data_IF_730011034386
#
_entry.id   IF_730011034386
#
_cell.length_a   1.000
_cell.length_b   1.000
_cell.length_c   1.000
_cell.angle_alpha   90.00
_cell.angle_beta   90.00
_cell.angle_gamma   90.00
#
_symmetry.space_group_name_H-M   'P 1'
#
loop_
_entity.id
_entity.type
_entity.pdbx_description
1 polymer ?
#
# COMPACT_ATOMS: atom_id res chain seq x y z
N UNK A 1 21.90 28.69 32.70
CA UNK A 1 21.39 28.52 33.93
C UNK A 1 19.68 28.58 33.26
N UNK A 2 18.87 27.46 33.38
CA UNK A 2 19.15 26.06 34.10
C UNK A 2 17.68 25.73 33.73
N UNK A 3 17.67 24.17 32.85
CA UNK A 3 17.14 23.28 33.57
C UNK A 3 15.73 23.32 32.87
N UNK A 4 15.28 22.42 31.99
CA UNK A 4 15.38 21.18 32.09
C UNK A 4 14.47 20.54 32.34
N UNK A 5 13.06 19.62 32.04
CA UNK A 5 12.73 18.50 32.97
C UNK A 5 11.11 18.84 33.03
N UNK A 6 10.56 17.59 31.89
CA UNK A 6 9.15 16.53 32.66
C UNK A 6 7.59 17.34 33.08
N UNK A 7 6.90 17.69 31.97
CA UNK A 7 5.64 17.02 31.72
C UNK A 7 5.21 16.12 30.97
N UNK A 8 5.50 14.68 31.29
CA UNK A 8 4.12 13.62 31.10
C UNK A 8 3.88 13.13 29.46
N UNK A 9 4.85 12.64 28.87
CA UNK A 9 4.01 10.87 28.70
C UNK A 9 2.46 11.06 28.49
N UNK A 10 1.59 11.58 27.24
CA UNK A 10 1.26 10.36 26.65
C UNK A 10 1.00 11.18 25.20
N UNK A 11 1.80 11.01 24.18
CA UNK A 11 2.07 11.24 22.99
C UNK A 11 1.52 9.78 22.46
N UNK A 12 0.17 9.44 22.01
CA UNK A 12 -0.27 8.40 21.08
C UNK A 12 0.90 8.15 19.55
N UNK A 13 1.35 7.45 19.69
CA UNK A 13 2.30 6.94 18.42
C UNK A 13 1.60 7.39 17.05
N UNK A 14 1.68 8.58 16.24
CA UNK A 14 1.00 9.01 15.26
C UNK A 14 1.90 10.87 14.86
N UNK A 15 3.14 10.71 14.90
CA UNK A 15 4.17 11.86 13.89
C UNK A 15 5.19 11.30 13.18
N UNK A 16 4.52 10.21 12.06
CA UNK A 16 6.18 11.07 11.10
C UNK A 16 5.68 11.76 10.07
N UNK A 17 6.79 12.75 10.60
CA UNK A 17 6.39 14.15 9.80
C UNK A 17 7.84 13.64 8.56
N UNK A 18 6.43 13.95 7.41
CA UNK A 18 7.26 15.07 6.10
C UNK A 18 6.70 15.99 5.60
N UNK A 19 6.90 17.52 5.91
CA UNK A 19 6.07 18.52 4.89
C UNK A 19 4.74 18.29 4.89
N UNK A 20 3.80 19.79 5.24
CA UNK A 20 3.81 20.79 5.14
C UNK A 20 3.13 20.70 3.60
N UNK A 21 1.93 20.94 3.46
CA UNK A 21 0.63 21.51 2.54
C UNK A 21 -0.23 20.63 1.98
N UNK A 22 -1.33 21.33 1.77
CA UNK A 22 -2.91 20.48 1.12
C UNK A 22 -3.40 19.43 1.25
N UNK A 23 -4.75 19.38 1.57
CA UNK A 23 -6.22 19.05 1.36
C UNK A 23 -5.69 17.47 1.51
N UNK A 24 -6.75 16.83 2.71
CA UNK A 24 -6.88 15.54 3.18
C UNK A 24 -6.41 14.24 2.04
N UNK A 25 -5.26 14.21 2.02
CA UNK A 25 -4.49 13.20 1.32
C UNK A 25 -4.47 11.99 2.26
N UNK A 26 -5.22 11.28 1.82
CA UNK A 26 -4.98 9.82 2.26
C UNK A 26 -4.12 8.80 2.36
N UNK A 27 -2.94 9.08 3.49
CA UNK A 27 -1.48 8.82 3.57
C UNK A 27 -1.65 7.55 2.89
N UNK A 28 -0.83 7.17 1.85
CA UNK A 28 -1.18 5.67 1.23
C UNK A 28 0.25 4.93 2.35
N UNK A 29 -0.40 3.81 2.50
CA UNK A 29 0.05 3.27 3.16
C UNK A 29 1.84 2.34 2.10
N UNK A 30 2.33 1.80 3.45
CA UNK A 30 3.34 1.10 3.13
C UNK A 30 3.24 -0.51 2.97
N UNK A 31 4.22 -0.96 1.95
CA UNK A 31 4.06 -2.79 2.27
C UNK A 31 4.14 -3.27 3.29
N UNK A 32 3.39 -4.55 3.62
CA UNK A 32 3.15 -5.38 4.46
C UNK A 32 2.15 -4.40 5.59
N UNK A 33 1.25 -3.18 5.36
CA UNK A 33 0.30 -2.51 6.34
C UNK A 33 -1.02 -2.79 5.79
N UNK A 34 -2.07 -3.40 6.67
CA UNK A 34 -3.25 -3.37 6.59
C UNK A 34 -3.75 -2.26 5.52
N UNK A 35 -4.57 -2.97 4.60
CA UNK A 35 -5.19 -2.43 3.41
C UNK A 35 -7.00 -2.75 3.06
N UNK A 36 -7.77 -2.20 2.70
CA UNK A 36 -8.63 -2.88 2.51
C UNK A 36 -9.24 -2.58 1.01
N UNK A 37 -8.71 -1.18 0.04
CA UNK A 37 -8.87 -1.24 -1.34
C UNK A 37 -7.34 -0.97 -1.93
N UNK A 38 -7.21 -1.03 -3.15
CA UNK A 38 -6.36 -0.91 -3.66
C UNK A 38 -5.74 0.53 -3.34
N UNK A 39 -6.47 1.67 -3.40
CA UNK A 39 -6.02 2.79 -3.09
C UNK A 39 -5.27 3.36 -1.85
N UNK A 40 -5.54 2.58 -0.88
CA UNK A 40 -5.10 2.53 0.52
C UNK A 40 -3.46 2.23 0.27
N UNK A 41 -2.58 1.91 -0.55
CA UNK A 41 -1.56 1.21 -0.65
C UNK A 41 -0.79 2.13 -1.63
N UNK A 42 0.49 2.71 -0.90
CA UNK A 42 1.53 3.72 -1.57
C UNK A 42 1.43 3.60 -3.72
N UNK A 43 1.54 1.75 -3.30
CA UNK A 43 1.83 0.87 -4.72
C UNK A 43 0.72 0.74 -5.78
N UNK A 44 -0.43 0.94 -5.21
CA UNK A 44 -1.64 0.61 -5.67
C UNK A 44 -2.12 -0.65 -5.17
N UNK A 45 -1.67 -1.64 -4.80
CA UNK A 45 -1.74 -3.30 -4.71
C UNK A 45 -2.22 -3.44 -3.31
N UNK A 46 -3.50 -3.87 -2.66
CA UNK A 46 -3.87 -4.19 -2.11
C UNK A 46 -4.10 -5.90 -1.88
N UNK A 47 -3.46 -6.68 -1.61
CA UNK A 47 -4.01 -8.07 -1.71
C UNK A 47 -4.98 -8.45 -0.87
N UNK A 48 -6.41 -8.41 -1.34
CA UNK A 48 -7.70 -8.80 -1.17
C UNK A 48 -7.98 -9.57 0.16
N UNK A 49 -7.31 -10.89 -0.31
CA UNK A 49 -6.91 -11.80 1.12
C UNK A 49 -6.59 -11.67 1.93
N UNK A 50 -5.91 -11.09 2.03
CA UNK A 50 -4.42 -10.74 3.45
C UNK A 50 -4.47 -9.65 3.73
N UNK A 51 -5.79 -8.74 2.87
CA UNK A 51 -5.80 -7.29 3.68
C UNK A 51 -4.37 -6.42 4.18
N UNK A 52 -3.44 -6.86 3.13
CA UNK A 52 -2.27 -6.32 3.55
C UNK A 52 -1.65 -5.67 1.74
N UNK A 53 -0.70 -4.40 2.18
CA UNK A 53 -0.27 -3.75 0.70
C UNK A 53 1.13 -4.97 0.46
N UNK A 54 1.13 -5.17 -0.78
CA UNK A 54 2.19 -6.27 -1.04
C UNK A 54 2.45 -6.04 -2.60
N UNK A 55 3.69 -6.05 -2.82
CA UNK A 55 4.25 -5.97 -4.05
C UNK A 55 3.64 -6.70 -5.27
N UNK A 56 3.40 -5.77 -6.55
CA UNK A 56 2.33 -6.38 -7.31
C UNK A 56 3.29 -7.25 -8.28
N UNK A 57 2.38 -8.53 -8.01
CA UNK A 57 3.62 -9.95 -8.66
C UNK A 57 2.21 -10.14 -9.74
N UNK A 58 2.12 -10.55 -10.57
CA UNK A 58 1.72 -11.52 -11.64
C UNK A 58 0.80 -12.88 -11.21
N UNK A 59 0.61 -13.09 -10.00
CA UNK A 59 0.30 -14.40 -9.25
C UNK A 59 -0.51 -13.62 -7.71
N UNK A 60 -1.30 -12.35 -8.19
CA UNK A 60 -1.19 -11.67 -6.35
C UNK A 60 -2.88 -11.78 -6.33
N UNK A 61 -3.53 -12.05 -7.49
CA UNK A 61 -4.95 -12.50 -7.74
C UNK A 61 -6.05 -10.84 -7.98
N UNK A 62 -5.12 -9.79 -8.55
CA UNK A 62 -5.24 -8.83 -8.91
C UNK A 62 -4.61 -7.77 -10.11
N UNK A 63 -5.67 -7.69 -10.98
CA UNK A 63 -5.49 -7.47 -12.42
C UNK A 63 -4.54 -6.14 -12.54
N UNK A 64 -3.06 -6.11 -12.46
CA UNK A 64 -2.14 -5.18 -12.30
C UNK A 64 -1.22 -5.02 -13.67
N UNK A 65 -0.26 -4.03 -13.27
CA UNK A 65 1.06 -3.90 -13.98
C UNK A 65 0.59 -4.10 -15.42
N UNK A 66 0.78 -5.17 -16.41
CA UNK A 66 0.81 -5.22 -17.87
C UNK A 66 -0.41 -6.17 -18.19
N UNK A 67 -0.95 -6.97 -16.98
CA UNK A 67 -1.49 -7.98 -17.54
C UNK A 67 -3.09 -8.01 -18.02
N UNK A 68 -2.97 -8.63 -19.04
CA UNK A 68 -4.39 -8.65 -19.61
C UNK A 68 -5.52 -9.36 -19.03
N UNK A 69 -5.54 -10.55 -18.39
CA UNK A 69 -6.30 -10.59 -17.03
C UNK A 69 -5.89 -10.89 -15.95
N UNK A 70 -6.71 -10.85 -14.80
CA UNK A 70 -6.42 -11.06 -13.28
C UNK A 70 -5.20 -12.47 -13.29
N UNK A 71 -3.93 -11.76 -12.97
CA UNK A 71 -2.84 -13.01 -12.98
C UNK A 71 -2.12 -13.76 -14.38
N UNK A 72 -2.85 -13.09 -15.29
CA UNK A 72 -2.14 -13.80 -16.72
C UNK A 72 -2.10 -12.65 -17.95
N UNK A 73 -1.17 -12.78 -18.61
CA UNK A 73 -0.87 -12.12 -20.31
C UNK A 73 -0.36 -10.92 -19.60
N UNK A 74 0.65 -10.06 -20.74
CA UNK A 74 1.47 -8.76 -20.60
C UNK A 74 2.50 -9.00 -20.98
N UNK A 75 3.16 -8.07 -21.24
CA UNK A 75 5.02 -8.10 -21.36
C UNK A 75 5.38 -8.66 -20.50
N UNK A 76 5.17 -8.47 -19.29
CA UNK A 76 5.82 -8.44 -17.78
C UNK A 76 5.34 -9.87 -17.30
N UNK A 77 4.28 -10.02 -17.46
CA UNK A 77 3.81 -11.33 -17.06
C UNK A 77 3.57 -12.55 -18.32
N UNK A 78 4.46 -13.23 -17.90
CA UNK A 78 4.63 -14.05 -19.13
C UNK A 78 3.03 -15.22 -19.20
N UNK A 79 2.84 -15.18 -18.08
CA UNK A 79 1.58 -16.21 -17.81
C UNK A 79 0.67 -16.18 -18.98
N UNK A 80 0.82 -17.03 -20.18
CA UNK A 80 -0.28 -17.16 -20.74
C UNK A 80 -1.58 -17.15 -20.45
N UNK A 81 -3.08 -15.79 -20.88
CA UNK A 81 -4.23 -15.94 -20.60
C UNK A 81 -4.92 -16.85 -21.22
N UNK A 82 -5.10 -18.02 -20.53
CA UNK A 82 -6.08 -19.53 -21.13
C UNK A 82 -7.59 -18.49 -20.89
N UNK A 83 -8.13 -18.55 -22.31
CA UNK A 83 -9.25 -17.63 -22.60
C UNK A 83 -10.33 -18.93 -22.15
N UNK A 84 -10.35 -19.04 -20.37
CA UNK A 84 -11.87 -19.30 -19.84
C UNK A 84 -11.77 -19.06 -18.03
N UNK A 85 -12.10 -17.52 -18.50
CA UNK A 85 -13.11 -16.81 -17.09
C UNK A 85 -13.73 -16.04 -17.61
#
# INVERSE_FOLDING_TARGET
>A
MELTEQFYYLLPRTKLILSETTTFAQKKRALNQCCMTNTDCANGNCHILLKTCQTPSCTDGNKNQDELAIDCGGATCLTACSKLQ
#
